data_IF_926370628404
#
_entry.id   IF_926370628404
#
_cell.length_a   1.000
_cell.length_b   1.000
_cell.length_c   1.000
_cell.angle_alpha   90.00
_cell.angle_beta   90.00
_cell.angle_gamma   90.00
#
_symmetry.space_group_name_H-M   'P 1'
#
loop_
_entity.id
_entity.type
_entity.pdbx_description
1 polymer ?
#
# COMPACT_ATOMS: atom_id res chain seq x y z
N UNK A 1 21.80 6.60 -3.13
CA UNK A 1 20.97 5.30 -3.99
C UNK A 1 20.31 5.56 -5.08
N UNK A 2 20.24 4.83 -6.08
CA UNK A 2 19.36 4.86 -7.51
C UNK A 2 17.50 4.43 -6.95
N UNK A 3 17.09 5.31 -7.69
CA UNK A 3 15.70 5.71 -7.31
C UNK A 3 15.10 5.45 -8.74
N UNK A 4 14.59 4.91 -8.93
CA UNK A 4 13.57 4.57 -10.50
C UNK A 4 12.17 4.12 -10.22
N UNK A 5 10.80 4.62 -10.67
CA UNK A 5 9.81 3.86 -10.50
C UNK A 5 8.58 4.35 -11.05
N UNK A 6 8.13 3.89 -12.30
CA UNK A 6 7.25 4.53 -13.11
C UNK A 6 5.72 4.19 -13.12
N UNK A 7 5.57 2.69 -12.64
CA UNK A 7 4.37 2.22 -12.63
C UNK A 7 4.45 0.59 -11.55
N UNK A 8 3.48 -0.06 -11.84
CA UNK A 8 3.33 -0.98 -10.48
C UNK A 8 3.82 -2.10 -10.83
N UNK A 9 4.00 -2.73 -11.80
CA UNK A 9 4.30 -3.89 -12.89
C UNK A 9 5.73 -4.34 -13.25
N UNK A 10 6.20 -3.40 -13.87
CA UNK A 10 7.63 -3.70 -14.02
C UNK A 10 8.92 -4.15 -13.31
N UNK A 11 9.87 -4.87 -14.01
CA UNK A 11 10.72 -6.18 -13.38
C UNK A 11 11.25 -5.12 -11.62
N UNK A 12 10.86 -5.50 -10.71
CA UNK A 12 11.42 -4.89 -9.53
C UNK A 12 12.70 -5.57 -9.20
N UNK A 13 13.66 -4.35 -8.56
CA UNK A 13 14.97 -4.84 -8.85
C UNK A 13 15.14 -4.07 -7.09
N UNK A 14 14.63 -3.13 -6.33
CA UNK A 14 14.75 -3.09 -5.38
C UNK A 14 13.98 -2.22 -4.75
N UNK A 15 13.68 -2.88 -3.41
CA UNK A 15 12.29 -2.86 -2.41
C UNK A 15 12.70 -2.51 -1.30
N UNK A 16 11.99 -1.76 -0.23
CA UNK A 16 11.52 -1.67 0.82
C UNK A 16 10.84 -2.80 1.56
N UNK A 17 10.94 -3.37 2.37
CA UNK A 17 9.96 -4.40 3.27
C UNK A 17 9.92 -3.78 4.25
N UNK A 18 8.45 -3.59 4.99
CA UNK A 18 8.31 -2.89 5.86
C UNK A 18 8.56 -3.34 7.48
N UNK A 19 8.54 -3.08 8.62
CA UNK A 19 8.58 -3.76 9.98
C UNK A 19 7.25 -3.57 10.78
N UNK A 20 7.16 -4.46 12.08
CA UNK A 20 5.94 -4.09 12.67
C UNK A 20 6.63 -4.28 14.59
N UNK A 21 7.93 -3.85 14.14
CA UNK A 21 8.72 -3.89 15.46
C UNK A 21 8.58 -2.05 16.11
N UNK A 22 8.11 -2.18 17.30
CA UNK A 22 7.62 -0.94 18.47
C UNK A 22 6.39 -0.89 17.62
N UNK A 23 5.59 -1.28 17.38
CA UNK A 23 4.31 -0.85 16.28
C UNK A 23 3.20 -0.57 17.79
N UNK A 24 2.23 0.33 17.64
CA UNK A 24 1.59 0.89 18.81
C UNK A 24 0.51 1.43 18.02
N UNK A 25 -0.70 1.43 18.88
CA UNK A 25 -2.11 1.47 18.52
C UNK A 25 -1.86 2.89 19.13
N UNK A 26 -2.28 4.35 18.31
CA UNK A 26 -1.94 6.23 18.72
C UNK A 26 -3.02 6.26 20.11
N UNK A 27 -2.71 6.70 21.25
CA UNK A 27 -3.72 7.49 21.68
C UNK A 27 -3.90 8.56 21.89
N UNK A 28 -3.16 9.45 21.41
CA UNK A 28 -3.66 10.74 21.48
C UNK A 28 -3.72 11.41 19.93
N UNK A 29 -3.99 10.67 18.86
CA UNK A 29 -4.33 11.28 17.41
C UNK A 29 -5.95 11.43 17.51
N UNK A 30 -6.03 12.21 17.55
CA UNK A 30 -7.37 12.21 17.10
C UNK A 30 -8.20 12.27 15.62
N UNK A 31 -7.00 12.28 14.28
CA UNK A 31 -7.46 11.70 12.96
C UNK A 31 -7.28 10.33 13.22
N UNK A 32 -6.48 9.61 13.72
CA UNK A 32 -6.46 8.64 13.68
C UNK A 32 -7.80 7.84 14.03
N UNK A 33 -8.02 8.44 15.45
CA UNK A 33 -9.27 8.14 15.83
C UNK A 33 -10.62 7.89 14.99
N UNK A 34 -10.58 9.47 14.57
CA UNK A 34 -11.61 9.44 13.47
C UNK A 34 -12.02 8.90 12.49
N UNK A 35 -10.76 8.34 11.84
CA UNK A 35 -10.75 7.29 10.81
C UNK A 35 -11.26 5.89 11.31
N UNK A 36 -10.77 5.38 12.34
CA UNK A 36 -11.25 4.17 13.27
C UNK A 36 -13.30 4.26 13.34
N UNK A 37 -13.49 5.73 13.73
CA UNK A 37 -14.87 5.27 13.92
C UNK A 37 -16.01 5.58 12.64
N UNK A 38 -15.44 6.19 11.44
CA UNK A 38 -15.63 6.04 9.78
C UNK A 38 -15.82 4.54 9.17
N UNK A 39 -14.85 3.76 9.84
CA UNK A 39 -14.44 2.10 9.36
C UNK A 39 -15.80 1.15 9.84
N UNK A 40 -15.78 0.11 8.80
CA UNK A 40 -16.99 -0.54 9.20
C UNK A 40 -17.24 -1.18 10.84
N UNK A 41 -16.17 -1.18 11.32
CA UNK A 41 -16.18 -1.77 12.98
C UNK A 41 -16.71 -1.20 13.85
N UNK A 42 -17.76 -0.53 13.73
CA UNK A 42 -18.45 0.28 14.82
C UNK A 42 -18.50 -0.30 16.32
N UNK A 43 -18.45 -1.94 16.55
CA UNK A 43 -18.85 -2.63 17.42
C UNK A 43 -17.13 -2.76 18.01
N UNK A 44 -16.31 -3.45 17.55
CA UNK A 44 -15.08 -3.81 18.00
C UNK A 44 -14.22 -2.12 18.91
N UNK A 45 -13.96 -1.97 19.67
CA UNK A 45 -13.67 -0.79 20.66
C UNK A 45 -11.89 -1.19 19.90
N UNK A 46 -11.33 0.04 19.27
CA UNK A 46 -10.24 0.85 19.03
C UNK A 46 -8.90 0.58 19.73
N UNK A 47 -8.05 -0.36 19.35
CA UNK A 47 -7.19 -0.46 20.52
C UNK A 47 -6.40 0.61 20.85
N UNK A 48 -5.22 0.74 22.03
CA UNK A 48 -4.71 1.47 22.49
C UNK A 48 -3.15 1.24 23.07
N UNK A 49 -2.18 1.50 22.91
CA UNK A 49 -0.86 1.65 22.82
C UNK A 49 0.06 0.60 22.35
N UNK A 50 0.69 -0.37 22.97
CA UNK A 50 1.70 -1.09 22.16
C UNK A 50 1.23 -2.28 21.75
N UNK A 51 0.94 -2.54 20.74
CA UNK A 51 0.46 -3.79 19.73
C UNK A 51 0.82 -4.81 20.27
N UNK A 52 -0.06 -5.96 20.76
CA UNK A 52 0.39 -7.39 20.98
C UNK A 52 1.32 -7.86 20.41
N UNK A 53 2.58 -8.32 21.69
CA UNK A 53 4.17 -8.50 20.73
C UNK A 53 4.00 -9.85 20.10
N UNK A 54 3.14 -10.59 20.53
CA UNK A 54 2.89 -12.04 19.60
C UNK A 54 2.63 -11.52 18.24
N UNK A 55 1.71 -10.38 17.45
CA UNK A 55 1.59 -10.14 16.39
C UNK A 55 2.64 -9.65 15.88
N UNK A 56 3.34 -8.51 16.85
CA UNK A 56 4.51 -8.02 16.65
C UNK A 56 5.43 -9.18 15.93
N UNK A 57 6.18 -10.05 16.92
CA UNK A 57 7.19 -11.35 16.12
C UNK A 57 6.03 -11.61 15.12
N UNK A 58 5.23 -12.15 14.93
CA UNK A 58 4.42 -13.13 13.33
C UNK A 58 4.69 -12.16 12.71
N UNK A 59 4.57 -11.03 12.50
CA UNK A 59 4.54 -10.23 11.37
C UNK A 59 6.10 -10.32 10.92
N UNK A 60 6.57 -9.77 11.88
CA UNK A 60 8.17 -9.58 11.50
C UNK A 60 8.89 -10.72 11.00
N UNK A 61 8.12 -12.06 11.54
CA UNK A 61 8.70 -13.23 10.95
C UNK A 61 8.47 -13.22 9.82
N UNK A 62 6.69 -13.21 9.08
CA UNK A 62 6.27 -13.40 8.06
C UNK A 62 7.29 -11.97 6.73
N UNK A 63 7.53 -11.05 7.27
CA UNK A 63 7.67 -10.11 6.50
C UNK A 63 9.67 -10.25 6.47
N UNK A 64 10.11 -10.83 7.27
CA UNK A 64 11.38 -12.11 6.45
C UNK A 64 11.15 -12.76 6.25
N UNK A 65 10.50 -13.95 5.76
CA UNK A 65 10.09 -14.61 5.05
C UNK A 65 10.59 -14.03 3.77
N UNK A 66 9.32 -12.86 3.09
CA UNK A 66 8.86 -12.07 2.06
C UNK A 66 9.78 -11.77 1.65
N UNK A 67 11.09 -11.13 2.53
CA UNK A 67 12.52 -10.69 2.16
C UNK A 67 13.35 -11.76 1.65
N UNK A 68 13.46 -12.59 2.09
CA UNK A 68 13.98 -13.74 2.20
C UNK A 68 13.98 -14.37 0.48
N UNK A 69 12.51 -14.59 0.54
CA UNK A 69 11.70 -14.98 -1.09
C UNK A 69 12.58 -13.60 -1.85
N UNK A 70 12.47 -12.41 -1.94
CA UNK A 70 12.29 -11.62 -2.81
C UNK A 70 14.12 -11.53 -3.22
N UNK A 71 14.91 -11.07 -1.45
CA UNK A 71 16.38 -11.55 -2.26
C UNK A 71 16.51 -12.75 -2.93
N UNK A 72 16.48 -13.63 -2.80
CA UNK A 72 16.35 -15.25 -3.51
C UNK A 72 16.35 -14.73 -4.90
N UNK A 73 15.47 -14.21 -5.60
CA UNK A 73 14.80 -13.92 -6.76
C UNK A 73 15.62 -12.67 -7.19
N UNK A 74 17.01 -12.28 -6.67
CA UNK A 74 17.77 -11.37 -6.96
C UNK A 74 17.66 -9.87 -6.80
N UNK A 75 16.40 -9.87 -6.16
CA UNK A 75 15.97 -8.45 -5.62
C UNK A 75 16.66 -7.83 -4.50
N UNK A 76 17.53 -6.55 -4.51
CA UNK A 76 17.86 -5.61 -3.37
C UNK A 76 16.39 -5.37 -2.48
N UNK A 77 16.94 -5.94 -1.01
CA UNK A 77 15.78 -5.98 -0.48
C UNK A 77 16.59 -4.88 1.25
N UNK A 78 16.01 -3.77 1.25
CA UNK A 78 15.75 -2.84 2.67
C UNK A 78 15.25 -2.84 3.52
N UNK A 79 15.19 -2.65 4.67
CA UNK A 79 14.16 -2.68 5.73
C UNK A 79 14.70 -1.23 6.58
N UNK A 80 13.18 -0.58 6.97
CA UNK A 80 13.90 0.68 7.77
C UNK A 80 14.14 0.63 8.97
N UNK A 81 14.79 2.10 9.39
CA UNK A 81 15.27 1.64 10.33
C UNK A 81 13.83 1.67 11.72
N UNK A 82 14.67 1.23 13.25
CA UNK A 82 13.50 0.75 13.86
C UNK A 82 13.45 2.52 15.02
N UNK A 83 12.10 2.56 14.97
CA UNK A 83 11.67 3.73 15.51
C UNK A 83 10.65 3.63 17.21
N UNK A 84 11.18 4.35 17.72
CA UNK A 84 10.08 3.93 19.06
C UNK A 84 8.85 4.50 19.04
N UNK A 85 7.88 3.92 18.34
CA UNK A 85 6.45 4.20 18.39
C UNK A 85 5.64 4.40 19.18
N UNK A 86 6.12 3.61 20.42
CA UNK A 86 5.56 3.22 21.88
C UNK A 86 5.69 4.52 23.05
N UNK A 87 6.34 5.42 22.95
CA UNK A 87 7.02 6.14 23.51
C UNK A 87 6.62 7.77 23.04
N UNK A 88 6.58 7.48 21.87
CA UNK A 88 6.30 8.85 21.14
C UNK A 88 4.82 8.82 20.71
N UNK A 89 3.80 8.02 21.33
CA UNK A 89 2.55 7.54 20.36
C UNK A 89 1.72 7.92 18.78
N UNK A 90 3.47 7.11 18.46
CA UNK A 90 3.43 6.98 16.94
C UNK A 90 2.43 5.68 16.36
N UNK A 91 2.38 5.01 15.24
CA UNK A 91 2.04 4.03 14.91
C UNK A 91 3.09 2.64 14.52
N UNK A 92 3.50 2.54 13.22
CA UNK A 92 4.35 1.53 12.72
C UNK A 92 5.34 1.76 11.70
N UNK A 93 5.71 0.95 11.18
CA UNK A 93 7.06 0.86 9.84
C UNK A 93 6.20 -0.58 9.13
N UNK A 94 5.16 -0.80 9.38
CA UNK A 94 4.99 -1.95 8.78
C UNK A 94 4.62 -1.87 7.41
N UNK A 95 3.66 -0.24 6.74
CA UNK A 95 3.33 0.18 5.55
C UNK A 95 4.33 1.02 4.95
N UNK A 96 5.45 0.80 4.64
CA UNK A 96 6.17 1.80 4.08
C UNK A 96 5.29 2.72 3.11
N UNK A 97 4.58 1.80 2.19
CA UNK A 97 3.42 2.31 0.84
C UNK A 97 3.00 3.58 1.22
N UNK A 98 2.37 3.63 2.76
CA UNK A 98 1.66 4.59 2.51
C UNK A 98 2.58 6.13 3.18
N UNK A 99 3.73 5.82 3.69
CA UNK A 99 4.35 6.83 3.68
C UNK A 99 4.89 7.96 2.88
N UNK A 100 5.45 6.70 1.99
CA UNK A 100 6.25 7.40 0.58
C UNK A 100 6.20 7.30 -0.65
N UNK A 101 6.06 7.71 -1.33
CA UNK A 101 5.54 7.81 -2.99
C UNK A 101 6.61 7.96 -3.54
N UNK A 102 7.10 6.89 -4.51
CA UNK A 102 8.27 6.88 -5.28
C UNK A 102 7.52 6.96 -6.81
N UNK A 103 7.46 7.81 -7.43
CA UNK A 103 7.32 8.04 -9.11
C UNK A 103 9.00 8.75 -9.57
N UNK A 104 9.00 8.48 -11.09
CA UNK A 104 10.20 8.33 -11.41
C UNK A 104 11.73 7.88 -10.74
N UNK A 105 12.44 8.90 -10.40
CA UNK A 105 13.60 9.50 -9.80
C UNK A 105 12.87 10.09 -8.21
N UNK A 106 12.04 10.40 -8.55
CA UNK A 106 11.63 11.47 -7.13
C UNK A 106 10.66 10.54 -6.18
N UNK A 107 11.26 10.44 -4.83
CA UNK A 107 10.85 10.64 -3.38
C UNK A 107 10.05 11.38 -3.12
N UNK A 108 8.63 11.31 -3.03
CA UNK A 108 7.81 12.35 -2.01
C UNK A 108 7.60 11.67 -0.91
N UNK A 109 7.46 13.14 0.06
CA UNK A 109 7.43 12.59 1.66
C UNK A 109 5.88 13.23 1.70
N UNK A 110 5.13 12.36 1.35
CA UNK A 110 3.48 12.32 1.73
C UNK A 110 3.11 13.33 3.02
N UNK A 111 2.20 14.11 3.25
CA UNK A 111 1.49 15.25 4.41
C UNK A 111 0.72 14.21 4.77
N UNK A 112 0.90 13.22 5.51
CA UNK A 112 -0.03 12.20 6.04
C UNK A 112 -1.18 12.38 6.27
N UNK A 113 -2.35 11.66 6.06
CA UNK A 113 -3.65 11.82 6.88
C UNK A 113 -3.61 11.58 7.92
N UNK A 114 -2.75 11.44 8.69
CA UNK A 114 -2.76 11.07 10.35
C UNK A 114 -1.56 11.45 11.08
N UNK A 115 -1.69 12.46 11.41
CA UNK A 115 0.02 13.41 12.35
C UNK A 115 0.26 12.17 12.81
N UNK A 116 0.21 11.01 13.96
CA UNK A 116 1.13 10.08 14.40
C UNK A 116 1.60 9.19 13.51
N UNK A 117 1.30 9.12 12.13
CA UNK A 117 2.23 8.89 11.07
C UNK A 117 3.42 9.65 10.52
N UNK A 118 3.69 10.86 10.95
CA UNK A 118 4.36 12.12 10.50
C UNK A 118 5.81 11.34 11.02
N UNK A 119 6.39 10.77 11.82
CA UNK A 119 7.71 10.55 12.73
C UNK A 119 8.12 9.15 11.60
N UNK A 120 7.12 8.52 11.18
CA UNK A 120 7.43 7.02 10.15
C UNK A 120 8.56 7.10 9.21
N UNK A 121 8.81 8.49 8.68
CA UNK A 121 9.46 8.95 7.57
C UNK A 121 11.11 9.17 8.37
N UNK A 122 11.57 8.63 9.36
CA UNK A 122 12.94 9.32 10.10
C UNK A 122 13.63 7.76 9.62
N UNK A 123 12.54 6.95 9.99
CA UNK A 123 12.47 5.15 9.42
C UNK A 123 13.66 5.06 8.32
N UNK A 124 13.36 5.88 7.03
CA UNK A 124 13.79 5.96 5.48
C UNK A 124 14.95 6.69 5.24
N UNK A 125 15.53 7.45 6.12
CA UNK A 125 16.93 8.66 6.49
C UNK A 125 17.95 7.48 5.81
N UNK A 126 18.28 6.69 5.67
CA UNK A 126 19.25 5.80 4.91
C UNK A 126 18.72 5.70 3.06
N UNK A 127 17.80 5.79 2.65
CA UNK A 127 17.88 6.13 1.03
C UNK A 127 18.62 7.50 0.69
N UNK A 128 18.88 7.65 1.31
CA UNK A 128 20.21 9.30 1.26
C UNK A 128 20.04 9.59 -0.15
N UNK A 129 18.37 10.14 -0.09
CA UNK A 129 18.01 10.79 -1.47
C UNK A 129 16.94 12.13 -1.65
N UNK A 130 17.21 13.12 -2.24
CA UNK A 130 16.12 14.36 -1.74
C UNK A 130 14.75 13.99 -1.32
N UNK A 131 14.27 14.29 -0.69
CA UNK A 131 12.52 14.24 -0.33
C UNK A 131 11.99 15.44 -1.22
N UNK A 132 10.98 15.40 -1.58
CA UNK A 132 10.15 16.06 -2.23
C UNK A 132 8.98 16.38 -1.04
N UNK A 133 8.84 17.77 -0.47
CA UNK A 133 7.46 17.51 0.63
C UNK A 133 6.59 17.89 0.02
N UNK A 134 5.44 16.89 0.09
CA UNK A 134 4.29 16.78 -0.94
C UNK A 134 3.39 18.00 0.11
N UNK A 135 2.24 18.78 -0.08
CA UNK A 135 1.26 19.44 0.39
C UNK A 135 -0.32 19.34 0.29
N UNK A 136 -0.97 19.86 0.81
CA UNK A 136 -2.47 18.98 1.29
C UNK A 136 -2.49 17.78 2.77
N UNK A 137 -3.31 16.59 2.16
CA UNK A 137 -3.16 15.39 3.33
C UNK A 137 -3.46 14.20 2.68
N UNK A 138 -2.88 13.67 2.69
CA UNK A 138 -2.49 12.55 1.71
C UNK A 138 -1.95 11.64 2.05
N UNK A 139 -1.88 9.75 2.16
CA UNK A 139 -1.11 9.01 2.18
C UNK A 139 -0.87 8.18 0.46
N UNK A 140 0.78 8.53 0.77
CA UNK A 140 1.12 8.02 -0.84
C UNK A 140 0.02 6.36 -1.34
N UNK A 141 -0.29 6.09 -0.46
CA UNK A 141 -0.98 4.61 -0.73
C UNK A 141 -2.29 5.19 -1.90
N UNK A 142 -2.85 6.64 -1.60
CA UNK A 142 -4.13 7.02 -2.60
C UNK A 142 -3.36 7.52 -4.13
N UNK A 143 -1.75 7.01 -4.35
CA UNK A 143 -1.79 7.10 -5.66
C UNK A 143 -1.03 5.44 -6.43
N UNK A 144 -1.83 5.35 -7.54
CA UNK A 144 -1.43 4.58 -8.31
C UNK A 144 -0.53 4.89 -9.45
N UNK A 145 0.34 3.81 -10.17
CA UNK A 145 0.83 4.69 -10.44
C UNK A 145 1.04 3.94 -12.53
N UNK A 146 0.83 4.40 -13.38
CA UNK A 146 0.30 3.41 -15.06
C UNK A 146 1.43 4.16 -15.70
N UNK A 147 3.11 4.53 -15.29
CA UNK A 147 3.92 5.00 -16.50
C UNK A 147 3.68 6.73 -16.87
N UNK A 148 3.07 7.45 -17.64
CA UNK A 148 2.61 8.89 -17.35
C UNK A 148 1.24 9.07 -17.33
N UNK A 149 0.87 8.24 -16.67
CA UNK A 149 -0.82 8.64 -15.69
C UNK A 149 -0.57 8.25 -14.50
N UNK A 150 -0.75 8.66 -13.19
CA UNK A 150 -1.23 8.75 -11.85
C UNK A 150 -2.63 8.60 -11.65
N UNK A 151 -3.09 7.85 -10.77
CA UNK A 151 -4.74 7.71 -10.17
C UNK A 151 -4.33 8.09 -9.01
N UNK A 152 -5.33 8.84 -8.58
CA UNK A 152 -5.15 9.92 -7.52
C UNK A 152 -6.72 9.74 -6.50
N UNK A 153 -6.72 8.63 -5.74
CA UNK A 153 -7.84 8.51 -5.27
C UNK A 153 -8.33 9.61 -3.89
N UNK A 154 -9.33 10.27 -4.20
CA UNK A 154 -9.82 11.65 -3.30
C UNK A 154 -11.06 10.86 -2.25
N UNK A 155 -10.22 10.55 -0.75
CA UNK A 155 -10.96 10.02 -0.21
C UNK A 155 -10.92 10.18 1.66
N UNK A 156 -10.88 9.92 2.78
CA UNK A 156 -10.53 10.09 3.85
C UNK A 156 -8.78 10.40 3.86
N UNK A 157 -8.32 9.50 3.36
CA UNK A 157 -7.09 9.57 3.38
C UNK A 157 -6.54 9.82 1.94
N UNK A 158 -6.94 10.97 1.49
CA UNK A 158 -6.03 11.72 -0.08
C UNK A 158 -7.75 13.02 -0.14
N UNK A 159 -7.05 13.85 0.17
CA UNK A 159 -7.81 15.43 0.04
C UNK A 159 -7.60 16.01 -1.44
N UNK A 160 -8.72 16.89 -1.60
CA UNK A 160 -8.34 17.78 -2.81
C UNK A 160 -7.41 18.49 -3.65
N UNK A 161 -6.80 18.87 -1.48
CA UNK A 161 -5.60 20.03 -2.19
C UNK A 161 -4.61 19.23 -2.42
N UNK A 162 -4.18 17.89 -2.03
CA UNK A 162 -3.12 16.92 -2.89
C UNK A 162 -3.52 16.71 -3.43
N UNK A 163 -4.67 15.89 -4.14
CA UNK A 163 -4.59 16.05 -6.18
C UNK A 163 -4.07 17.34 -6.31
N UNK A 164 -4.31 18.69 -6.51
CA UNK A 164 -4.10 19.61 -7.42
C UNK A 164 -2.64 19.85 -7.06
N UNK A 165 -1.88 19.35 -5.69
CA UNK A 165 -0.07 19.79 -5.86
C UNK A 165 -0.19 18.96 -6.07
N UNK A 166 -0.29 17.48 -6.44
CA UNK A 166 0.56 16.71 -7.23
C UNK A 166 0.25 16.72 -8.73
N UNK A 167 -0.99 17.17 -9.03
CA UNK A 167 -1.11 17.69 -10.62
C UNK A 167 -0.54 18.64 -11.25
N UNK A 168 0.04 19.82 -10.05
CA UNK A 168 1.14 20.69 -10.75
C UNK A 168 2.03 20.05 -10.34
N UNK A 169 2.34 19.59 -9.37
CA UNK A 169 4.24 18.91 -9.40
C UNK A 169 4.49 18.51 -10.71
N UNK A 170 3.87 17.07 -11.43
CA UNK A 170 4.12 16.36 -12.62
C UNK A 170 3.38 16.86 -13.78
N UNK A 171 3.09 18.45 -13.57
CA UNK A 171 2.34 18.73 -15.36
C UNK A 171 2.87 18.74 -16.19
N UNK A 172 4.11 19.18 -16.57
CA UNK A 172 5.15 18.77 -17.43
C UNK A 172 5.80 16.99 -18.09
N UNK A 173 5.36 15.95 -16.67
CA UNK A 173 6.01 14.73 -16.72
C UNK A 173 4.61 13.86 -16.35
N UNK A 174 3.82 13.61 -16.02
CA UNK A 174 2.49 13.19 -15.94
C UNK A 174 1.30 13.20 -16.20
N UNK A 175 0.41 12.63 -16.50
CA UNK A 175 -1.00 12.94 -16.38
C UNK A 175 -1.51 12.26 -14.76
N UNK A 176 -1.98 12.96 -14.02
CA UNK A 176 -2.75 12.98 -12.82
C UNK A 176 -4.32 13.19 -12.82
N UNK A 177 -4.72 12.00 -12.38
CA UNK A 177 -6.33 11.52 -12.99
C UNK A 177 -7.01 11.54 -11.32
N UNK A 178 -8.06 12.42 -11.17
CA UNK A 178 -8.82 12.21 -9.79
C UNK A 178 -9.69 10.90 -10.09
N UNK A 179 -9.76 10.08 -9.18
CA UNK A 179 -10.78 9.14 -8.96
C UNK A 179 -11.14 9.54 -7.78
N UNK A 180 -13.11 9.32 -7.18
CA UNK A 180 -13.44 9.06 -6.61
C UNK A 180 -14.22 7.80 -6.38
N UNK A 181 -14.01 6.79 -5.78
CA UNK A 181 -15.02 5.71 -5.83
C UNK A 181 -15.50 5.63 -4.76
N UNK A 182 -14.94 5.83 -3.67
CA UNK A 182 -15.63 5.40 -2.45
C UNK A 182 -14.50 6.42 -1.36
N UNK A 183 -15.27 6.67 0.21
CA UNK A 183 -14.75 7.61 0.99
C UNK A 183 -13.87 6.40 2.10
N UNK A 184 -13.30 5.38 2.10
CA UNK A 184 -12.44 4.94 2.62
C UNK A 184 -10.70 5.24 2.26
N UNK A 185 -10.05 4.23 3.03
CA UNK A 185 -8.64 4.58 2.78
C UNK A 185 -7.88 3.83 1.54
N UNK A 186 -6.73 5.02 0.84
CA UNK A 186 -5.65 3.82 -0.30
C UNK A 186 -6.79 3.12 -1.32
N UNK A 187 -6.04 3.20 -2.53
CA UNK A 187 -6.68 2.73 -3.52
C UNK A 187 -5.80 1.52 -3.94
N UNK A 188 -4.90 0.79 -3.53
CA UNK A 188 -3.97 -0.41 -3.52
C UNK A 188 -4.97 -1.88 -3.46
N UNK A 189 -6.05 -1.76 -3.15
CA UNK A 189 -6.75 -2.98 -2.40
C UNK A 189 -8.32 -2.92 -3.63
N UNK A 190 -8.32 -1.67 -4.39
CA UNK A 190 -9.46 -1.55 -5.45
C UNK A 190 -9.03 -1.36 -6.80
N UNK A 191 -7.86 -0.54 -7.30
CA UNK A 191 -7.47 -1.23 -8.71
C UNK A 191 -6.04 -1.31 -8.25
N UNK A 192 -5.74 -2.51 -8.47
CA UNK A 192 -4.46 -3.16 -8.50
C UNK A 192 -3.83 -3.52 -9.90
N UNK A 193 -2.96 -3.01 -10.70
CA UNK A 193 -2.56 -2.95 -11.63
C UNK A 193 -1.69 -4.08 -11.64
N UNK A 194 -1.90 -4.96 -12.86
CA UNK A 194 -0.37 -6.42 -13.02
C UNK A 194 0.19 -6.33 -13.69
N UNK A 195 0.18 -5.51 -14.87
CA UNK A 195 0.74 -5.33 -16.01
C UNK A 195 0.64 -4.15 -16.87
N UNK A 196 0.74 -3.72 -17.98
CA UNK A 196 0.43 -2.75 -18.86
C UNK A 196 -0.88 -3.33 -19.69
N UNK A 197 -1.89 -3.30 -19.81
CA UNK A 197 -3.32 -3.94 -20.15
C UNK A 197 -3.97 -4.64 -19.31
N UNK A 198 -3.61 -4.72 -18.19
CA UNK A 198 -4.37 -5.89 -17.69
C UNK A 198 -3.97 -5.58 -16.14
N UNK A 199 -5.64 -5.54 -15.14
CA UNK A 199 -6.03 -4.66 -13.80
C UNK A 199 -6.96 -5.39 -13.33
N UNK A 200 -6.47 -6.06 -11.89
CA UNK A 200 -7.50 -6.62 -11.11
C UNK A 200 -8.78 -4.99 -10.35
N UNK A 201 -10.08 -5.36 -10.78
CA UNK A 201 -10.71 -3.95 -9.85
C UNK A 201 -11.74 -4.87 -8.66
N UNK A 202 -11.89 -4.41 -7.44
CA UNK A 202 -12.53 -4.56 -6.92
C UNK A 202 -13.84 -4.27 -7.15
N UNK A 203 -14.72 -5.03 -7.43
CA UNK A 203 -15.88 -4.89 -8.18
C UNK A 203 -17.31 -4.76 -7.08
N UNK A 204 -16.96 -4.64 -5.76
CA UNK A 204 -18.15 -3.57 -4.81
C UNK A 204 -17.73 -2.11 -5.19
N UNK A 205 -16.73 -1.61 -5.49
CA UNK A 205 -16.35 -0.41 -5.31
C UNK A 205 -15.97 0.22 -6.95
N UNK A 206 -15.87 -0.75 -8.12
CA UNK A 206 -15.69 0.07 -9.05
C UNK A 206 -16.54 -0.97 -10.31
N UNK A 207 -16.94 0.12 -11.30
CA UNK A 207 -18.23 -0.63 -11.82
C UNK A 207 -17.35 -0.23 -13.71
N UNK A 208 -17.76 -0.73 -13.97
CA UNK A 208 -17.79 -0.47 -16.09
C UNK A 208 -17.86 1.18 -16.16
N UNK A 209 -18.54 1.93 -15.38
CA UNK A 209 -18.88 3.18 -15.87
C UNK A 209 -17.92 3.92 -15.36
N UNK A 210 -17.50 3.35 -13.96
CA UNK A 210 -16.59 4.29 -13.05
C UNK A 210 -15.15 3.45 -13.08
N UNK A 211 -15.37 3.35 -14.22
CA UNK A 211 -13.71 2.69 -14.54
C UNK A 211 -12.90 3.81 -14.75
N UNK A 212 -11.39 4.28 -14.45
CA UNK A 212 -10.76 5.55 -14.52
C UNK A 212 -10.21 5.38 -15.91
N UNK A 213 -10.09 6.74 -16.55
CA UNK A 213 -10.09 7.16 -18.00
C UNK A 213 -9.10 6.57 -18.58
N UNK A 214 -7.82 6.12 -17.99
CA UNK A 214 -6.21 5.60 -18.35
C UNK A 214 -6.28 3.61 -17.98
N UNK A 215 -7.51 3.42 -17.43
CA UNK A 215 -7.75 1.91 -17.64
C UNK A 215 -9.26 1.43 -18.38
N UNK A 216 -9.56 2.35 -19.00
CA UNK A 216 -10.80 1.93 -20.02
C UNK A 216 -10.52 0.82 -21.40
N UNK A 217 -9.35 0.62 -21.58
CA UNK A 217 -9.14 -0.07 -22.42
C UNK A 217 -8.03 -0.98 -22.41
N UNK A 218 -8.02 -1.59 -20.89
CA UNK A 218 -7.63 -2.61 -20.59
C UNK A 218 -7.97 -3.81 -20.24
N UNK A 219 -7.69 -5.16 -20.43
CA UNK A 219 -8.55 -5.90 -19.82
C UNK A 219 -8.75 -6.13 -17.89
N UNK A 220 -9.71 -6.58 -17.44
CA UNK A 220 -10.39 -6.11 -16.20
C UNK A 220 -10.71 -7.61 -15.90
N UNK A 221 -9.75 -7.92 -14.68
CA UNK A 221 -9.65 -9.20 -13.75
C UNK A 221 -11.29 -8.31 -12.75
N UNK A 222 -12.14 -8.76 -12.78
CA UNK A 222 -12.89 -8.36 -11.36
C UNK A 222 -13.41 -9.11 -10.38
N UNK A 223 -12.68 -8.93 -9.70
CA UNK A 223 -13.13 -9.97 -8.05
C UNK A 223 -14.29 -9.11 -7.61
N UNK A 224 -15.48 -10.35 -7.13
CA UNK A 224 -16.57 -9.97 -6.10
C UNK A 224 -16.61 -9.87 -4.88
N UNK A 225 -15.53 -10.73 -4.22
CA UNK A 225 -15.23 -11.19 -3.00
C UNK A 225 -13.71 -11.51 -2.61
N UNK A 226 -13.66 -11.81 -1.45
CA UNK A 226 -12.15 -12.20 -1.16
C UNK A 226 -12.54 -13.26 0.04
N UNK A 227 -11.49 -14.26 0.25
CA UNK A 227 -11.66 -15.07 0.99
C UNK A 227 -11.49 -14.09 2.15
N UNK A 228 -12.14 -15.07 3.33
CA UNK A 228 -11.73 -14.28 4.98
C UNK A 228 -10.59 -14.23 5.19
N UNK A 229 -10.09 -13.07 5.89
CA UNK A 229 -8.79 -13.16 6.30
C UNK A 229 -8.97 -12.74 7.92
N UNK A 230 -8.17 -13.83 8.70
CA UNK A 230 -8.05 -13.83 10.24
C UNK A 230 -7.70 -12.44 10.43
N UNK A 231 -8.04 -12.21 12.37
CA UNK A 231 -7.23 -11.12 12.96
C UNK A 231 -7.39 -11.54 14.26
N UNK A 232 -6.60 -10.40 15.00
CA UNK A 232 -6.60 -10.75 16.53
C UNK A 232 -6.50 -9.74 16.82
N UNK A 233 -7.43 -9.06 17.97
CA UNK A 233 -7.41 -7.79 18.80
C UNK A 233 -8.20 -7.21 17.51
N UNK A 234 -8.05 -6.64 16.83
CA UNK A 234 -8.64 -5.66 15.81
C UNK A 234 -8.76 -5.74 14.43
N UNK A 235 -9.63 -5.79 13.65
CA UNK A 235 -9.82 -5.48 12.06
C UNK A 235 -9.55 -4.28 11.60
N UNK A 236 -7.95 -3.93 11.57
CA UNK A 236 -7.74 -2.54 11.11
C UNK A 236 -8.15 -2.34 9.45
N UNK A 237 -7.88 -3.85 8.52
CA UNK A 237 -8.17 -3.31 7.01
C UNK A 237 -9.96 -4.39 7.06
N UNK A 238 -10.57 -4.32 5.96
CA UNK A 238 -11.23 -4.92 5.53
C UNK A 238 -10.61 -6.77 4.79
N UNK A 239 -11.77 -7.78 4.51
CA UNK A 239 -10.89 -8.74 3.51
C UNK A 239 -10.63 -8.61 2.49
N UNK A 240 -10.95 -7.23 1.82
CA UNK A 240 -10.26 -6.51 0.51
C UNK A 240 -9.01 -6.30 0.34
N UNK A 241 -8.12 -6.53 1.76
CA UNK A 241 -7.08 -6.31 2.16
C UNK A 241 -6.45 -7.82 1.42
N UNK A 242 -7.40 -8.66 0.66
CA UNK A 242 -6.62 -10.00 -0.33
C UNK A 242 -6.49 -9.54 -1.59
N UNK A 243 -6.79 -8.17 -1.76
CA UNK A 243 -6.36 -7.63 -3.26
C UNK A 243 -5.29 -7.40 -3.39
N UNK A 244 -4.54 -6.57 -1.96
CA UNK A 244 -3.43 -6.18 -2.10
C UNK A 244 -2.42 -6.59 -2.30
N UNK A 245 -2.08 -7.09 -3.69
CA UNK A 245 -0.70 -7.99 -3.89
C UNK A 245 0.47 -7.08 -4.71
N UNK A 246 1.75 -7.54 -4.52
CA UNK A 246 2.93 -6.90 -5.45
C UNK A 246 3.26 -7.72 -6.36
N UNK A 247 3.14 -6.84 -7.33
CA UNK A 247 3.71 -7.28 -8.83
C UNK A 247 4.95 -6.83 -8.72
N UNK A 248 5.82 -8.04 -9.05
CA UNK A 248 7.02 -8.46 -9.37
C UNK A 248 7.60 -8.67 -10.00
N UNK A 249 6.96 -8.78 -11.66
CA UNK A 249 7.00 -8.55 -12.69
C UNK A 249 6.20 -8.30 -13.60
N UNK A 250 5.84 -8.18 -14.64
CA UNK A 250 4.48 -8.41 -15.81
C UNK A 250 4.05 -9.46 -15.90
N UNK A 251 4.59 -10.31 -15.60
CA UNK A 251 4.17 -12.14 -15.25
C UNK A 251 4.16 -12.58 -14.06
N UNK A 252 4.45 -12.35 -12.65
CA UNK A 252 4.65 -12.72 -11.55
C UNK A 252 4.06 -11.58 -10.35
N UNK A 253 3.30 -12.39 -9.68
CA UNK A 253 2.44 -11.63 -8.08
C UNK A 253 3.33 -12.42 -6.72
N UNK A 254 3.15 -11.59 -5.71
CA UNK A 254 3.47 -12.03 -4.36
C UNK A 254 2.17 -11.68 -3.71
N UNK A 255 1.24 -12.70 -3.33
CA UNK A 255 -0.18 -12.72 -3.04
C UNK A 255 -0.50 -13.61 -1.66
N UNK A 256 -1.49 -13.01 -1.37
CA UNK A 256 -2.41 -14.11 -0.38
C UNK A 256 -2.38 -15.51 -0.25
N UNK A 257 -1.97 -16.33 -0.39
CA UNK A 257 -2.23 -17.90 -0.89
C UNK A 257 -3.59 -18.37 -0.77
N UNK A 258 -4.21 -17.83 0.23
CA UNK A 258 -5.85 -18.21 0.43
C UNK A 258 -7.21 -17.62 -1.01
N UNK A 259 -6.37 -16.44 -1.32
CA UNK A 259 -7.14 -15.40 -2.50
C UNK A 259 -7.31 -16.38 -3.45
N UNK A 260 -7.97 -17.86 -4.03
CA UNK A 260 -7.77 -18.93 -4.65
C UNK A 260 -8.67 -18.60 -5.83
N UNK A 261 -9.38 -17.87 -5.72
CA UNK A 261 -9.94 -17.20 -6.93
C UNK A 261 -9.78 -16.10 -7.79
N UNK A 262 -8.63 -14.98 -6.93
CA UNK A 262 -7.49 -14.18 -7.81
C UNK A 262 -6.71 -14.99 -8.35
N UNK A 263 -6.36 -15.95 -7.86
CA UNK A 263 -4.88 -16.38 -8.56
C UNK A 263 -5.49 -17.19 -10.11
N UNK A 264 -6.81 -18.39 -9.34
CA UNK A 264 -7.31 -18.66 -11.03
C UNK A 264 -7.52 -17.73 -11.53
N UNK A 265 -8.09 -16.67 -11.50
CA UNK A 265 -8.61 -15.83 -12.35
C UNK A 265 -6.75 -15.20 -13.65
N UNK A 266 -6.24 -14.98 -12.58
CA UNK A 266 -4.57 -14.26 -13.10
C UNK A 266 -3.94 -15.64 -13.75
N UNK A 267 -4.03 -16.79 -13.28
CA UNK A 267 -3.55 -18.11 -14.51
C UNK A 267 -4.25 -17.63 -15.68
N UNK A 268 -5.68 -17.21 -15.99
CA UNK A 268 -6.18 -17.15 -17.38
C UNK A 268 -5.52 -16.25 -18.02
N UNK A 269 -4.67 -15.11 -17.39
CA UNK A 269 -3.77 -14.31 -18.45
C UNK A 269 -2.11 -14.44 -17.94
N UNK A 270 -2.03 -16.13 -17.76
CA UNK A 270 -0.40 -16.60 -17.63
C UNK A 270 -0.15 -15.96 -16.43
N UNK A 271 -0.63 -15.19 -15.48
CA UNK A 271 0.27 -14.76 -14.51
C UNK A 271 0.67 -15.92 -13.70
N UNK A 272 2.00 -15.99 -13.55
CA UNK A 272 2.74 -16.61 -11.75
C UNK A 272 2.49 -15.92 -10.53
N UNK A 273 1.75 -16.73 -9.89
CA UNK A 273 0.96 -16.35 -8.68
C UNK A 273 2.01 -17.09 -7.42
N UNK A 274 2.88 -16.49 -6.47
CA UNK A 274 3.73 -17.21 -5.43
C UNK A 274 2.87 -16.53 -3.87
N UNK A 275 2.72 -17.85 -3.54
CA UNK A 275 1.73 -17.45 -2.26
C UNK A 275 2.69 -17.16 -1.25
N UNK A 276 2.60 -15.98 -0.29
CA UNK A 276 3.35 -15.91 0.67
C UNK A 276 2.21 -15.34 1.89
N UNK A 277 2.33 -16.07 3.02
CA UNK A 277 1.35 -15.66 3.97
C UNK A 277 2.18 -14.42 4.69
N UNK A 278 0.59 -13.72 5.22
CA UNK A 278 0.95 -12.53 5.79
C UNK A 278 -0.16 -12.85 7.22
N UNK A 279 0.19 -13.06 7.89
CA UNK A 279 -1.06 -13.42 9.39
C UNK A 279 -1.57 -12.44 9.48
N UNK A 280 -0.76 -11.29 9.81
CA UNK A 280 -1.74 -10.59 10.28
C UNK A 280 -2.11 -8.89 9.26
N UNK A 281 -2.13 -9.50 8.01
CA UNK A 281 -2.73 -8.08 7.09
C UNK A 281 -3.80 -7.75 7.40
N UNK A 282 -5.06 -8.45 8.13
CA UNK A 282 -6.11 -7.81 8.52
C UNK A 282 -5.86 -6.65 9.98
N UNK A 283 -5.32 -7.35 10.56
CA UNK A 283 -4.73 -6.64 11.62
C UNK A 283 -4.32 -5.48 12.18
N UNK A 284 -2.81 -5.49 11.29
CA UNK A 284 -2.07 -4.03 10.95
C UNK A 284 -2.30 -3.51 9.63
N UNK A 285 -3.54 -3.69 9.05
CA UNK A 285 -3.75 -3.29 7.76
C UNK A 285 -2.97 -2.73 6.78
N UNK A 286 -2.34 -3.93 6.29
CA UNK A 286 -1.39 -4.43 5.20
C UNK A 286 -1.09 -5.42 4.83
N UNK A 287 -1.46 -5.67 3.58
CA UNK A 287 -1.00 -6.69 2.28
C UNK A 287 0.10 -6.55 1.74
N UNK A 288 0.75 -7.12 0.89
CA UNK A 288 1.85 -7.51 -0.03
C UNK A 288 2.13 -6.01 -0.34
N UNK A 289 1.18 -5.13 -1.14
CA UNK A 289 1.50 -4.14 -1.47
C UNK A 289 1.86 -3.37 -0.49
N UNK A 290 0.85 -2.91 0.48
CA UNK A 290 0.89 -2.06 1.18
C UNK A 290 2.95 -2.10 2.01
N UNK A 291 3.06 -3.15 2.58
CA UNK A 291 4.21 -3.88 3.46
C UNK A 291 5.42 -3.46 2.81
N UNK A 292 5.01 -2.86 1.82
CA UNK A 292 6.42 -2.96 0.88
C UNK A 292 6.33 -1.69 -0.32
N UNK A 293 7.62 -0.88 -0.26
CA UNK A 293 8.12 0.14 -1.31
C UNK A 293 8.87 -0.16 -2.66
N UNK A 294 8.78 -0.01 -4.33
CA UNK A 294 9.61 -0.21 -4.75
C UNK A 294 10.10 0.90 -5.07
N UNK A 295 11.69 0.59 -4.90
CA UNK A 295 12.49 1.80 -5.30
C UNK A 295 13.20 1.79 -6.93
N UNK A 296 13.68 0.69 -7.43
CA UNK A 296 13.47 0.64 -8.56
C UNK A 296 12.97 -0.52 -9.22
N UNK A 297 12.00 -0.19 -10.53
CA UNK A 297 11.35 -0.96 -11.21
C UNK A 297 12.10 -0.81 -12.60
N UNK A 298 12.26 -1.52 -13.57
CA UNK A 298 13.04 -1.31 -15.12
C UNK A 298 12.67 -2.50 -16.17
#
# INVERSE_FOLDING_TARGET
MRILSNNEWDPLQSIVVGSATNANWPVNCPDFRKQEELTLWKETPVPSGPVNQQIIDEANEDLQYLSDFLTALGIQVYRPTDIDFQSRDGFYNYCPRDRLLVVGDTVIDTPMATACRDMEREAYDFLECDYVKGEGRWDAANVCRLNDDLLYLISDSGDQAGYEWLSDYFADSKRVHPVNLYSGVHIDSTISPVREGLVVLNASRVTEDTVPEPLKNWDKIWIHECADQPFIDYPYASNWIGLNFLAIGSDSIVCDPKQETLRRELDKYNINTQGIDLRHSRTLGGGHHCVTLDLVRN
#
